data_IF_992422951739
#
_entry.id   IF_992422951739
#
_cell.length_a   1.000
_cell.length_b   1.000
_cell.length_c   1.000
_cell.angle_alpha   90.00
_cell.angle_beta   90.00
_cell.angle_gamma   90.00
#
_symmetry.space_group_name_H-M   'P 1'
#
loop_
_entity.id
_entity.type
_entity.pdbx_description
1 polymer ?
#
# COMPACT_ATOMS: atom_id res chain seq x y z
N UNK A 1 -4.88 11.97 -1.87
CA UNK A 1 -5.44 10.62 -0.93
C UNK A 1 -4.38 9.91 -1.53
N UNK A 2 -3.62 8.34 -0.92
CA UNK A 2 -3.20 7.70 -1.09
C UNK A 2 -3.06 6.39 0.31
N UNK A 3 -2.73 5.05 -0.23
CA UNK A 3 -3.07 4.32 0.58
C UNK A 3 -1.99 3.86 0.81
N UNK A 4 -1.29 3.48 1.99
CA UNK A 4 -0.08 2.91 2.48
C UNK A 4 -0.02 1.50 3.28
N UNK A 5 0.91 0.99 3.02
CA UNK A 5 0.24 -0.38 3.29
C UNK A 5 1.88 -0.49 4.23
N UNK A 6 1.23 -0.85 5.37
CA UNK A 6 2.82 -1.22 6.44
C UNK A 6 2.99 -3.06 6.57
N UNK A 7 3.60 -3.81 6.21
CA UNK A 7 3.95 -5.13 6.69
C UNK A 7 3.72 -5.55 8.08
N UNK A 8 3.35 -6.10 8.91
CA UNK A 8 3.22 -6.72 10.07
C UNK A 8 4.30 -7.12 10.54
N UNK A 9 4.82 -7.76 9.93
CA UNK A 9 6.39 -8.42 9.84
C UNK A 9 7.03 -8.52 8.93
N UNK A 10 7.51 -7.85 8.25
CA UNK A 10 8.09 -7.76 7.21
C UNK A 10 9.56 -8.51 6.36
N UNK A 11 9.80 -9.46 5.68
CA UNK A 11 11.13 -10.46 5.69
C UNK A 11 12.26 -9.15 5.33
N UNK A 12 12.88 -8.78 6.52
CA UNK A 12 14.06 -7.96 5.75
C UNK A 12 15.38 -8.59 6.60
N UNK A 13 16.52 -8.30 6.31
CA UNK A 13 18.02 -8.62 6.91
C UNK A 13 18.41 -8.01 8.02
N UNK A 14 17.70 -6.72 8.41
CA UNK A 14 17.99 -5.94 8.88
C UNK A 14 16.86 -5.23 10.24
N UNK A 15 16.95 -4.77 10.96
CA UNK A 15 15.49 -4.18 11.46
C UNK A 15 15.13 -3.31 10.96
N UNK A 16 13.94 -2.95 11.43
CA UNK A 16 13.76 -1.29 10.98
C UNK A 16 14.48 -0.25 11.38
N UNK A 17 14.48 1.01 10.77
CA UNK A 17 15.29 2.09 11.74
C UNK A 17 13.86 2.70 12.93
N UNK A 18 14.37 3.38 13.68
CA UNK A 18 13.00 3.09 14.95
C UNK A 18 13.89 4.93 15.45
N UNK A 19 12.62 5.72 15.58
CA UNK A 19 12.85 7.20 16.20
C UNK A 19 12.66 7.02 17.71
N UNK A 20 13.82 7.06 18.51
CA UNK A 20 13.43 7.50 19.71
C UNK A 20 13.74 8.85 20.25
N UNK A 21 13.95 10.22 19.59
CA UNK A 21 14.00 11.48 19.23
C UNK A 21 12.82 12.34 19.70
N UNK A 22 12.95 13.53 20.30
CA UNK A 22 11.79 14.13 20.37
C UNK A 22 10.68 14.41 18.83
N UNK A 23 9.97 15.10 19.30
CA UNK A 23 9.10 15.92 18.21
C UNK A 23 9.66 16.87 17.56
N UNK A 24 10.17 17.03 16.60
CA UNK A 24 10.56 17.93 15.60
C UNK A 24 9.82 19.15 15.64
N UNK A 25 8.13 19.32 15.59
CA UNK A 25 7.34 20.61 16.00
C UNK A 25 6.61 20.48 17.13
N UNK A 26 7.34 21.00 17.82
CA UNK A 26 6.58 21.63 18.71
C UNK A 26 5.41 22.78 19.30
N UNK A 27 4.14 22.52 19.83
CA UNK A 27 3.14 23.54 19.57
C UNK A 27 3.54 24.31 20.59
N UNK A 28 3.44 25.42 20.09
CA UNK A 28 3.55 27.32 21.05
C UNK A 28 2.63 27.02 22.08
N UNK A 29 2.98 27.28 23.20
CA UNK A 29 2.01 27.06 24.26
C UNK A 29 1.12 28.33 24.11
N UNK A 30 -0.54 28.39 24.49
CA UNK A 30 -1.14 28.94 24.52
C UNK A 30 -1.78 29.50 22.88
N UNK A 31 -1.49 28.92 21.59
CA UNK A 31 -2.39 29.01 20.61
C UNK A 31 -2.36 27.74 19.87
N UNK A 32 -3.36 27.67 19.18
CA UNK A 32 -4.03 26.56 18.07
C UNK A 32 -2.88 25.82 16.89
N UNK A 33 -2.37 26.89 16.04
CA UNK A 33 -2.13 26.55 15.31
C UNK A 33 -0.45 27.30 15.03
N UNK A 34 -0.34 27.52 16.25
CA UNK A 34 1.38 27.71 16.12
C UNK A 34 2.31 26.77 16.49
N UNK A 35 3.70 26.50 15.86
CA UNK A 35 4.46 25.36 16.04
C UNK A 35 5.70 25.70 15.69
N UNK A 36 6.74 25.77 16.84
CA UNK A 36 8.08 25.88 16.49
C UNK A 36 8.53 24.53 16.26
N UNK A 37 9.83 25.18 15.37
CA UNK A 37 10.26 23.77 14.89
C UNK A 37 12.02 23.60 15.64
N UNK A 38 12.39 22.67 16.34
CA UNK A 38 13.63 22.81 16.78
C UNK A 38 14.66 22.39 15.51
N UNK A 39 15.63 22.89 14.90
CA UNK A 39 16.12 22.83 13.74
C UNK A 39 17.42 21.07 13.90
N UNK A 40 17.73 21.08 15.52
CA UNK A 40 18.91 20.01 15.37
C UNK A 40 18.04 18.31 15.73
N UNK A 41 16.27 18.39 16.26
CA UNK A 41 15.67 17.51 16.20
C UNK A 41 15.05 17.28 14.67
N UNK A 42 14.77 18.35 13.83
CA UNK A 42 14.32 18.27 12.78
C UNK A 42 15.15 17.44 11.69
N UNK A 43 16.58 18.00 11.93
CA UNK A 43 17.65 17.87 11.29
C UNK A 43 17.82 15.82 11.36
N UNK A 44 18.04 15.83 12.86
CA UNK A 44 17.93 14.22 12.99
C UNK A 44 16.87 13.61 12.80
N UNK A 45 15.37 14.43 12.42
CA UNK A 45 14.43 13.20 12.31
C UNK A 45 14.25 13.01 10.34
N UNK A 46 14.58 13.80 10.03
CA UNK A 46 14.93 13.91 8.67
C UNK A 46 16.00 13.05 7.64
N UNK A 47 17.21 12.89 8.58
CA UNK A 47 18.04 12.04 8.81
C UNK A 47 17.09 10.30 8.82
N UNK A 48 16.73 10.26 10.09
CA UNK A 48 15.91 9.34 10.40
C UNK A 48 15.41 8.54 9.09
N UNK A 49 14.33 9.59 8.28
CA UNK A 49 13.22 9.29 7.97
C UNK A 49 13.47 8.76 6.50
N UNK A 50 15.27 9.59 5.96
CA UNK A 50 15.45 9.16 4.98
C UNK A 50 16.13 7.83 5.32
N UNK A 51 16.77 7.27 6.33
CA UNK A 51 17.28 6.16 6.71
C UNK A 51 16.20 4.67 6.29
N UNK A 52 14.48 5.80 7.21
CA UNK A 52 13.80 4.52 7.26
C UNK A 52 13.43 4.17 6.08
N UNK A 53 13.04 5.20 4.74
CA UNK A 53 12.64 4.97 3.75
C UNK A 53 13.82 4.14 2.61
N UNK A 54 14.58 3.82 2.66
CA UNK A 54 15.95 3.43 2.09
C UNK A 54 15.69 1.80 2.72
N UNK A 55 15.53 1.96 3.81
CA UNK A 55 15.03 0.44 4.47
C UNK A 55 14.14 0.06 3.73
N UNK A 56 12.87 0.83 3.79
CA UNK A 56 11.49 0.36 3.41
C UNK A 56 11.94 -0.04 1.60
N UNK A 57 12.44 0.93 1.00
CA UNK A 57 12.77 0.52 -0.60
C UNK A 57 13.70 -1.02 -0.55
N UNK A 58 14.88 -1.36 0.09
CA UNK A 58 15.52 -2.36 0.12
C UNK A 58 14.51 -3.80 0.64
N UNK A 59 13.36 -3.82 1.30
CA UNK A 59 12.62 -4.58 1.95
C UNK A 59 11.58 -4.77 1.40
N UNK A 60 11.47 -5.23 0.23
CA UNK A 60 9.99 -5.98 -0.49
C UNK A 60 8.26 -5.81 0.45
N UNK A 61 9.00 -6.18 1.59
CA UNK A 61 7.16 -6.56 2.86
C UNK A 61 7.48 -5.54 3.40
N UNK A 62 8.14 -4.57 3.46
CA UNK A 62 8.28 -3.55 4.45
C UNK A 62 7.11 -1.83 4.13
N UNK A 63 7.21 -1.69 2.84
CA UNK A 63 5.70 -0.79 2.69
C UNK A 63 5.73 -0.79 1.01
N UNK A 64 4.26 -0.73 0.93
CA UNK A 64 3.47 -0.79 -0.24
C UNK A 64 3.02 0.62 0.08
N UNK A 65 3.16 1.48 -1.07
CA UNK A 65 2.37 2.86 -1.99
C UNK A 65 1.59 2.77 -3.27
N UNK A 66 0.13 3.23 -2.89
CA UNK A 66 -0.86 3.29 -4.15
C UNK A 66 -1.50 4.46 -4.11
N UNK A 67 -1.80 5.19 -4.80
CA UNK A 67 -2.68 6.43 -5.14
C UNK A 67 -3.94 5.60 -5.40
N UNK A 68 -5.13 6.31 -4.60
CA UNK A 68 -6.52 6.01 -4.95
C UNK A 68 -7.09 5.60 -6.32
N UNK A 69 -6.37 6.67 -7.10
CA UNK A 69 -6.71 5.37 -9.09
C UNK A 69 -5.78 4.42 -9.31
N UNK A 70 -5.12 4.03 -8.43
CA UNK A 70 -3.91 2.18 -9.09
C UNK A 70 -4.95 1.61 -7.67
N UNK A 71 -5.14 1.68 -5.78
CA UNK A 71 -5.10 0.89 -5.36
C UNK A 71 -7.00 0.32 -5.67
N UNK A 72 -7.81 1.12 -6.26
CA UNK A 72 -8.94 1.13 -6.37
C UNK A 72 -9.28 -0.39 -7.49
N UNK A 73 -8.61 -0.39 -8.78
CA UNK A 73 -8.86 -1.32 -9.18
C UNK A 73 -7.72 -2.68 -8.86
N UNK A 74 -6.71 -2.58 -8.41
CA UNK A 74 -6.28 -3.62 -7.86
C UNK A 74 -7.15 -4.34 -6.81
N UNK A 75 -7.55 -3.62 -6.03
CA UNK A 75 -8.63 -3.91 -4.62
C UNK A 75 -9.49 -4.94 -5.12
N UNK A 76 -10.32 -3.97 -6.31
CA UNK A 76 -11.63 -4.78 -7.24
C UNK A 76 -10.93 -5.72 -7.62
N UNK A 77 -9.71 -6.13 -8.07
CA UNK A 77 -9.56 -7.31 -8.51
C UNK A 77 -8.95 -8.21 -7.64
N UNK A 78 -8.25 -8.11 -6.82
CA UNK A 78 -8.11 -8.45 -5.57
C UNK A 78 -8.62 -9.41 -4.87
N UNK A 79 -10.04 -9.01 -4.32
CA UNK A 79 -11.27 -9.35 -3.67
C UNK A 79 -12.41 -10.03 -4.94
N UNK A 80 -12.19 -9.81 -6.02
CA UNK A 80 -12.94 -10.56 -7.19
C UNK A 80 -12.10 -12.07 -7.44
N UNK A 81 -11.00 -11.95 -7.61
CA UNK A 81 -10.19 -13.48 -7.25
C UNK A 81 -9.56 -13.76 -6.29
N UNK A 82 -9.87 -13.07 -5.07
CA UNK A 82 -9.61 -14.11 -3.84
C UNK A 82 -10.50 -14.23 -2.74
N UNK A 83 -11.81 -14.49 -3.00
CA UNK A 83 -13.25 -14.74 -2.57
C UNK A 83 -13.51 -15.34 -1.23
N UNK A 84 -12.82 -16.78 -1.39
CA UNK A 84 -12.34 -17.68 -0.71
C UNK A 84 -11.35 -17.18 0.06
N UNK A 85 -10.69 -16.23 0.57
CA UNK A 85 -9.63 -15.86 1.18
C UNK A 85 -10.01 -14.91 2.13
N UNK A 86 -10.67 -13.69 1.33
CA UNK A 86 -10.75 -12.47 2.09
C UNK A 86 -12.06 -12.85 2.59
N UNK A 87 -12.28 -12.14 4.07
CA UNK A 87 -13.84 -12.05 4.68
C UNK A 87 -14.34 -10.73 4.02
N UNK A 88 -15.45 -10.96 4.06
CA UNK A 88 -16.50 -9.26 3.65
C UNK A 88 -15.82 -7.77 4.72
N UNK A 89 -15.51 -8.38 5.72
CA UNK A 89 -14.99 -7.43 6.69
C UNK A 89 -13.90 -6.80 5.75
N UNK A 90 -12.88 -7.56 5.27
CA UNK A 90 -11.50 -7.78 5.01
C UNK A 90 -11.82 -6.62 3.59
N UNK A 91 -12.83 -7.70 2.61
CA UNK A 91 -13.23 -6.96 1.23
C UNK A 91 -13.33 -5.61 1.41
N UNK A 92 -14.59 -4.74 2.62
CA UNK A 92 -14.83 -3.39 2.92
C UNK A 92 -13.65 -2.75 3.42
N UNK A 93 -12.99 -3.18 4.49
CA UNK A 93 -12.33 -2.37 4.83
C UNK A 93 -11.18 -2.08 3.99
N UNK A 94 -10.79 -2.94 3.19
CA UNK A 94 -9.70 -2.56 2.41
C UNK A 94 -9.95 -1.68 1.39
N UNK A 95 -11.45 -1.31 1.60
CA UNK A 95 -11.39 0.43 0.61
C UNK A 95 -11.29 1.57 0.68
N UNK A 96 -10.87 1.60 2.50
CA UNK A 96 -10.50 2.80 3.57
C UNK A 96 -9.06 2.74 3.98
N UNK A 97 -8.92 4.04 4.09
CA UNK A 97 -7.05 3.96 5.26
C UNK A 97 -7.10 4.28 6.17
N UNK A 98 -7.97 2.85 6.98
CA UNK A 98 -8.33 3.68 8.52
C UNK A 98 -7.63 2.20 9.54
N UNK A 99 -6.83 1.46 8.98
CA UNK A 99 -5.51 0.62 9.79
C UNK A 99 -5.85 -0.55 9.43
N UNK A 100 -6.89 -1.08 9.10
CA UNK A 100 -7.34 -2.72 8.93
C UNK A 100 -6.23 -3.46 8.22
N UNK A 101 -6.38 -4.53 9.15
CA UNK A 101 -5.43 -5.85 9.10
C UNK A 101 -5.24 -7.05 8.60
N UNK A 102 -4.89 -7.44 7.77
CA UNK A 102 -4.61 -8.74 6.58
C UNK A 102 -3.89 -9.19 6.94
N UNK A 103 -4.00 -10.48 8.38
CA UNK A 103 -3.10 -11.42 8.60
C UNK A 103 -2.14 -12.27 7.59
N UNK A 104 -1.31 -12.27 8.21
CA UNK A 104 0.14 -13.03 7.36
C UNK A 104 -0.11 -15.25 6.37
N UNK A 105 -1.63 -15.79 7.04
CA UNK A 105 -1.74 -16.52 5.94
C UNK A 105 -2.21 -15.82 5.55
N UNK A 106 -3.67 -15.16 5.06
CA UNK A 106 -4.33 -14.44 4.07
C UNK A 106 -3.47 -13.51 3.10
N UNK A 107 -2.00 -12.44 3.63
CA UNK A 107 -1.52 -12.15 2.32
C UNK A 107 -0.68 -13.52 1.44
N UNK A 108 -0.44 -14.37 2.08
CA UNK A 108 0.51 -15.57 1.46
C UNK A 108 -0.30 -15.98 0.83
N UNK A 109 -1.60 -16.36 0.91
CA UNK A 109 -2.60 -16.90 -0.09
C UNK A 109 -3.11 -16.22 -0.84
N UNK A 110 -3.17 -14.50 -0.85
CA UNK A 110 -3.17 -13.58 -1.78
C UNK A 110 -2.13 -13.48 -2.64
N UNK A 111 -0.60 -13.21 -2.20
CA UNK A 111 0.52 -13.56 -2.87
C UNK A 111 0.78 -14.73 -4.18
N UNK A 112 0.12 -16.02 -3.50
CA UNK A 112 0.00 -17.55 -4.27
C UNK A 112 -1.03 -17.31 -5.58
N UNK A 113 -2.13 -16.55 -4.79
CA UNK A 113 -3.09 -16.34 -6.21
C UNK A 113 -3.02 -15.77 -7.36
N UNK A 114 -2.14 -14.31 -6.59
CA UNK A 114 -1.72 -13.32 -7.96
C UNK A 114 -0.63 -13.73 -8.87
N UNK A 115 0.45 -14.57 -7.68
CA UNK A 115 1.30 -15.63 -8.83
C UNK A 115 0.88 -16.02 -9.97
N UNK A 116 0.29 -17.01 -9.67
CA UNK A 116 -0.44 -18.02 -10.46
C UNK A 116 -1.36 -17.15 -11.68
N UNK A 117 -1.89 -15.78 -11.55
CA UNK A 117 -2.29 -15.59 -12.12
C UNK A 117 -1.96 -14.80 -13.01
N UNK A 118 -1.03 -14.32 -12.79
CA UNK A 118 0.88 -13.67 -12.99
C UNK A 118 1.22 -14.68 -14.85
N UNK A 119 1.43 -16.17 -13.90
CA UNK A 119 1.74 -16.86 -14.63
C UNK A 119 1.37 -17.22 -15.88
N UNK A 120 -0.30 -17.49 -15.71
CA UNK A 120 -1.17 -18.18 -16.70
C UNK A 120 -1.90 -16.81 -17.83
N UNK A 121 -1.43 -15.89 -17.14
CA UNK A 121 -1.77 -14.90 -18.44
C UNK A 121 -3.52 -14.00 -17.88
N UNK A 122 -3.91 -14.32 -16.49
CA UNK A 122 -5.27 -14.23 -16.45
C UNK A 122 -5.45 -12.52 -16.28
N UNK A 123 -4.40 -11.93 -15.66
CA UNK A 123 -3.86 -10.63 -15.34
C UNK A 123 -3.83 -9.89 -16.97
N UNK A 124 -3.01 -10.25 -17.73
CA UNK A 124 -3.01 -9.59 -18.92
C UNK A 124 -3.89 -9.83 -19.76
N UNK A 125 -5.43 -10.97 -19.49
CA UNK A 125 -6.43 -10.42 -20.39
C UNK A 125 -7.00 -9.61 -19.75
N UNK A 126 -7.08 -9.59 -18.25
CA UNK A 126 -7.65 -8.65 -17.69
C UNK A 126 -7.50 -6.79 -17.65
N UNK A 127 -5.94 -6.85 -17.83
CA UNK A 127 -5.53 -6.04 -18.18
C UNK A 127 -6.21 -5.06 -19.89
N UNK A 128 -6.02 -6.26 -20.39
CA UNK A 128 -6.57 -5.76 -21.90
C UNK A 128 -8.40 -5.70 -21.92
N UNK A 129 -8.82 -6.34 -20.95
CA UNK A 129 -10.29 -6.16 -21.27
C UNK A 129 -10.79 -4.96 -20.33
N UNK A 130 -10.24 -4.76 -19.38
CA UNK A 130 -10.65 -3.33 -18.80
C UNK A 130 -9.85 -2.39 -19.48
N UNK A 131 -8.87 -2.25 -20.01
CA UNK A 131 -8.46 -0.80 -20.43
C UNK A 131 -9.51 -0.49 -21.77
N UNK A 132 -10.12 -1.63 -22.41
CA UNK A 132 -10.75 -1.70 -23.76
C UNK A 132 -12.28 -1.24 -22.91
N UNK A 133 -12.92 -1.38 -21.84
CA UNK A 133 -14.18 -0.83 -20.98
C UNK A 133 -13.77 0.66 -20.25
N UNK A 134 -12.75 0.61 -20.11
CA UNK A 134 -12.18 2.24 -20.18
C UNK A 134 -12.52 3.26 -20.78
N UNK A 135 -12.12 2.57 -22.34
CA UNK A 135 -11.56 3.35 -23.42
C UNK A 135 -13.06 3.66 -23.96
N UNK A 136 -14.37 2.91 -23.63
CA UNK A 136 -15.57 2.81 -24.17
C UNK A 136 -16.22 4.36 -23.30
N UNK A 137 -16.15 4.60 -21.84
CA UNK A 137 -16.53 5.48 -21.02
C UNK A 137 -16.60 6.92 -21.80
N UNK A 138 -17.29 7.82 -21.61
CA UNK A 138 -17.51 9.24 -22.19
C UNK A 138 -16.46 10.11 -21.42
N UNK A 139 -16.38 10.74 -22.46
CA UNK A 139 -15.24 11.98 -22.24
C UNK A 139 -15.87 12.61 -20.85
N UNK A 140 -14.67 12.61 -19.46
CA UNK A 140 -15.53 13.55 -18.47
C UNK A 140 -16.14 12.44 -17.47
N UNK A 141 -16.43 11.13 -17.80
CA UNK A 141 -16.49 9.94 -16.47
C UNK A 141 -15.05 10.11 -16.05
N UNK A 142 -15.40 9.85 -14.78
CA UNK A 142 -14.68 9.98 -13.59
C UNK A 142 -13.98 8.36 -13.06
N UNK A 143 -14.88 7.18 -13.86
CA UNK A 143 -13.96 5.96 -13.95
C UNK A 143 -12.70 5.86 -15.31
N UNK A 144 -12.33 6.82 -15.93
CA UNK A 144 -11.15 6.96 -17.09
C UNK A 144 -10.63 7.19 -15.86
N UNK A 145 -9.94 7.50 -14.85
CA UNK A 145 -8.98 8.21 -13.78
C UNK A 145 -8.52 7.07 -13.07
N UNK A 146 -8.80 5.66 -13.26
CA UNK A 146 -9.26 4.63 -12.37
C UNK A 146 -8.59 3.09 -13.82
N UNK A 147 -6.68 3.37 -14.17
CA UNK A 147 -6.23 2.57 -14.76
C UNK A 147 -5.77 0.71 -13.72
N UNK A 148 -6.09 0.43 -14.19
CA UNK A 148 -5.51 -1.34 -13.94
C UNK A 148 -4.28 -1.48 -14.51
N UNK A 149 -3.31 -2.00 -13.70
CA UNK A 149 -2.02 -2.26 -14.08
C UNK A 149 -1.08 -3.69 -13.68
N UNK A 150 -0.96 -4.18 -14.56
CA UNK A 150 0.05 -5.78 -14.10
C UNK A 150 0.98 -5.23 -13.28
N UNK A 151 1.65 -3.99 -13.69
CA UNK A 151 3.19 -3.85 -12.91
C UNK A 151 2.39 -3.35 -11.37
N UNK A 152 1.49 -3.04 -11.11
CA UNK A 152 1.34 -2.90 -9.81
C UNK A 152 0.47 -3.99 -9.20
N UNK A 153 0.08 -4.73 -9.76
CA UNK A 153 -0.21 -6.28 -9.50
C UNK A 153 0.81 -6.85 -8.81
N UNK A 154 2.33 -6.85 -9.86
CA UNK A 154 2.84 -7.41 -9.23
C UNK A 154 3.87 -7.25 -8.13
N UNK A 155 3.84 -5.94 -8.10
CA UNK A 155 4.65 -5.09 -6.87
C UNK A 155 3.42 -5.59 -5.49
N UNK A 156 2.25 -5.31 -5.58
CA UNK A 156 1.53 -5.92 -4.30
C UNK A 156 1.40 -7.45 -4.29
N UNK A 157 1.85 -8.31 -5.06
CA UNK A 157 2.29 -9.93 -4.76
C UNK A 157 3.40 -9.78 -4.35
N UNK A 158 4.10 -9.06 -4.33
CA UNK A 158 5.73 -9.28 -3.89
C UNK A 158 5.48 -9.01 -2.39
N UNK A 159 4.89 -8.06 -2.30
CA UNK A 159 4.53 -7.43 -0.88
C UNK A 159 4.16 -8.45 -0.29
N UNK A 160 2.88 -8.61 -0.81
CA UNK A 160 1.83 -9.53 -0.01
C UNK A 160 2.70 -11.05 0.41
N UNK A 161 3.80 -11.26 0.00
CA UNK A 161 4.49 -12.57 -0.05
C UNK A 161 5.82 -12.08 1.18
N UNK A 162 6.04 -11.05 0.92
CA UNK A 162 7.12 -10.76 2.36
C UNK A 162 6.43 -10.20 3.28
N UNK A 163 5.36 -9.30 3.74
CA UNK A 163 5.26 -8.56 4.46
C UNK A 163 4.82 -9.11 5.76
N UNK A 164 4.58 -10.43 5.63
CA UNK A 164 4.32 -11.02 6.89
C UNK A 164 2.69 -10.59 7.51
N UNK A 165 1.75 -10.01 6.41
CA UNK A 165 0.34 -9.46 6.79
C UNK A 165 0.73 -8.48 6.99
N UNK A 166 -0.11 -7.40 6.09
CA UNK A 166 0.00 -6.20 6.40
C UNK A 166 -1.21 -5.31 7.18
N UNK A 167 -1.18 -3.70 7.27
CA UNK A 167 -1.95 -3.08 7.21
C UNK A 167 -2.19 -1.77 6.75
N UNK A 168 -3.79 -1.66 6.55
CA UNK A 168 -4.10 -0.69 5.10
C UNK A 168 -4.32 0.82 6.12
N UNK A 169 -3.71 1.72 5.30
CA UNK A 169 -3.54 3.21 6.32
C UNK A 169 -3.87 4.41 4.92
#
# INVERSE_FOLDING_TARGET
MGFGLTGLNPQADTPEPKWDGGDPMTKVAGTEHQYEVDPQIKEEYDDFMKSRMEWQEANEGAYFRNNVWFWRPLWNFVTGCCDNILTERDVEQGYFNDGHKICKTKAKRIASRLRKYLKNGHISAYEAWYSKEISQLKEGDWNKNYPFSIQNVREFERFCEHSGGFEIW
#
